data_IF_091902185359
#
_entry.id   IF_091902185359
#
_cell.length_a   1.000
_cell.length_b   1.000
_cell.length_c   1.000
_cell.angle_alpha   90.00
_cell.angle_beta   90.00
_cell.angle_gamma   90.00
#
_symmetry.space_group_name_H-M   'P 1'
#
loop_
_entity.id
_entity.type
_entity.pdbx_description
1 polymer ?
#
# COMPACT_ATOMS: atom_id res chain seq x y z
N UNK A 1 -22.50 21.26 15.74
CA UNK A 1 -23.98 20.54 15.16
C UNK A 1 -23.40 19.49 13.73
N UNK A 2 -24.36 18.50 14.31
CA UNK A 2 -23.49 17.09 13.46
C UNK A 2 -24.80 17.23 11.53
N UNK A 3 -24.06 17.00 10.76
CA UNK A 3 -24.96 17.39 9.35
C UNK A 3 -24.57 16.21 8.38
N UNK A 4 -25.22 16.28 7.65
CA UNK A 4 -25.31 15.16 6.48
C UNK A 4 -24.09 15.45 5.85
N UNK A 5 -23.30 14.04 5.39
CA UNK A 5 -21.92 14.26 4.88
C UNK A 5 -20.77 14.26 5.78
N UNK A 6 -21.33 14.32 7.50
CA UNK A 6 -19.76 14.13 8.55
C UNK A 6 -19.71 12.97 8.09
N UNK A 7 -18.36 12.55 8.69
CA UNK A 7 -17.76 11.71 8.76
C UNK A 7 -18.46 11.02 10.49
N UNK A 8 -17.94 10.21 11.19
CA UNK A 8 -18.36 9.41 11.81
C UNK A 8 -17.39 8.17 12.15
N UNK A 9 -17.47 7.95 13.55
CA UNK A 9 -16.64 6.76 14.10
C UNK A 9 -17.34 6.14 14.91
N UNK A 10 -17.86 4.81 14.78
CA UNK A 10 -18.88 3.58 15.76
C UNK A 10 -17.82 2.09 16.40
N UNK A 11 -17.33 2.33 17.21
CA UNK A 11 -16.81 0.53 17.47
C UNK A 11 -15.34 0.34 16.45
N UNK A 12 -14.53 1.37 15.77
CA UNK A 12 -13.48 1.22 14.97
C UNK A 12 -14.20 1.35 13.57
N UNK A 13 -15.68 1.30 13.99
CA UNK A 13 -15.66 1.57 11.91
C UNK A 13 -15.87 3.18 11.86
N UNK A 14 -15.99 3.49 10.59
CA UNK A 14 -16.30 4.70 9.82
C UNK A 14 -17.39 4.48 9.08
N UNK A 15 -18.10 5.55 8.87
CA UNK A 15 -18.94 5.89 8.09
C UNK A 15 -19.03 7.47 7.86
N UNK A 16 -20.23 7.35 6.85
CA UNK A 16 -21.00 8.84 6.21
C UNK A 16 -22.21 8.97 6.45
N UNK A 17 -22.38 10.32 7.34
CA UNK A 17 -24.15 10.39 7.43
C UNK A 17 -24.73 11.04 5.90
N UNK A 18 -25.61 9.98 5.96
CA UNK A 18 -26.44 10.36 4.68
C UNK A 18 -27.84 10.94 5.06
N UNK A 19 -28.30 10.50 6.12
CA UNK A 19 -29.81 10.95 6.72
C UNK A 19 -30.01 11.37 8.59
N UNK A 20 -30.42 12.20 8.51
CA UNK A 20 -30.88 12.95 9.90
C UNK A 20 -31.96 13.18 10.23
N UNK A 21 -32.52 12.02 10.98
CA UNK A 21 -34.37 12.64 11.73
C UNK A 21 -35.07 11.63 12.54
N UNK A 22 -36.37 11.15 12.37
CA UNK A 22 -36.99 10.49 13.47
C UNK A 22 -37.30 9.41 12.64
N UNK A 23 -37.08 8.13 13.53
CA UNK A 23 -38.03 6.76 12.59
C UNK A 23 -39.18 6.40 13.49
N UNK A 24 -39.59 6.15 13.00
CA UNK A 24 -41.35 5.80 13.61
C UNK A 24 -41.35 4.95 14.99
N UNK A 25 -40.25 3.83 14.48
CA UNK A 25 -40.32 2.99 15.62
C UNK A 25 -39.71 3.15 16.56
N UNK A 26 -38.78 4.12 16.13
CA UNK A 26 -38.13 4.83 17.67
C UNK A 26 -38.86 5.93 18.41
N UNK A 27 -39.57 6.37 17.68
CA UNK A 27 -40.65 7.50 18.33
C UNK A 27 -39.98 8.70 18.26
N UNK A 28 -40.82 9.47 18.19
CA UNK A 28 -40.60 11.27 17.66
C UNK A 28 -39.85 11.97 18.25
N UNK A 29 -39.23 11.61 19.76
CA UNK A 29 -38.27 12.34 20.51
C UNK A 29 -36.96 11.65 20.45
N UNK A 30 -36.65 10.30 19.44
CA UNK A 30 -35.43 9.65 19.03
C UNK A 30 -35.02 10.33 18.25
N UNK A 31 -33.63 10.72 17.80
CA UNK A 31 -32.74 11.04 16.72
C UNK A 31 -32.00 10.02 16.31
N UNK A 32 -32.01 10.14 15.39
CA UNK A 32 -31.21 8.80 14.71
C UNK A 32 -30.59 8.99 13.47
N UNK A 33 -29.47 8.63 13.07
CA UNK A 33 -28.41 9.02 12.10
C UNK A 33 -28.58 7.90 11.01
N UNK A 34 -28.83 7.88 9.92
CA UNK A 34 -28.80 6.92 8.39
C UNK A 34 -27.30 7.09 7.92
N UNK A 35 -26.81 6.21 8.38
CA UNK A 35 -24.78 5.95 7.91
C UNK A 35 -24.64 5.04 7.07
N UNK A 36 -24.04 5.54 5.74
CA UNK A 36 -23.22 4.49 5.22
C UNK A 36 -21.93 4.24 5.77
N UNK A 37 -21.67 3.06 6.17
CA UNK A 37 -20.44 2.31 6.28
C UNK A 37 -18.67 2.40 4.90
N UNK A 38 -17.95 2.79 5.48
CA UNK A 38 -16.38 2.59 4.73
C UNK A 38 -16.76 0.96 4.05
N UNK A 39 -17.24 0.31 5.23
CA UNK A 39 -17.17 -1.66 5.03
C UNK A 39 -18.01 -1.78 5.01
N UNK A 40 -18.52 -2.00 3.43
CA UNK A 40 -20.35 -2.67 3.36
C UNK A 40 -20.49 -3.72 4.26
N UNK A 41 -19.86 -4.36 5.23
CA UNK A 41 -20.21 -5.43 5.38
C UNK A 41 -20.66 -5.34 7.31
N UNK A 42 -20.60 -4.13 7.53
CA UNK A 42 -20.66 -3.28 8.88
C UNK A 42 -22.06 -2.94 8.58
N UNK A 43 -22.69 -2.52 7.72
CA UNK A 43 -24.07 -2.50 6.93
C UNK A 43 -25.07 -3.52 7.27
N UNK A 44 -26.68 -3.37 7.51
CA UNK A 44 -27.75 -3.63 8.02
C UNK A 44 -29.00 -3.77 6.82
N UNK A 45 -28.67 -2.87 6.10
CA UNK A 45 -29.95 -2.40 5.40
C UNK A 45 -29.63 -1.36 4.28
N UNK A 46 -30.74 -0.81 3.07
CA UNK A 46 -29.91 -0.46 2.05
C UNK A 46 -30.37 1.06 2.33
N UNK A 47 -31.05 1.78 3.43
CA UNK A 47 -31.42 3.05 3.88
C UNK A 47 -32.99 2.99 3.80
N UNK A 48 -33.14 1.53 3.77
CA UNK A 48 -34.75 1.85 4.09
C UNK A 48 -35.35 1.49 5.36
N UNK A 49 -36.72 1.33 6.08
CA UNK A 49 -36.96 0.92 7.01
C UNK A 49 -38.72 0.35 6.19
N UNK A 50 -39.10 -1.01 6.21
CA UNK A 50 -40.34 -1.58 5.46
C UNK A 50 -39.99 -1.01 4.22
N UNK A 51 -41.23 -0.45 3.77
CA UNK A 51 -41.71 -0.14 2.54
C UNK A 51 -40.68 1.57 2.63
N UNK A 52 -40.41 2.42 3.26
CA UNK A 52 -39.77 3.64 3.23
C UNK A 52 -38.82 4.00 3.56
N UNK A 53 -38.25 4.50 2.64
CA UNK A 53 -36.56 4.96 1.91
C UNK A 53 -36.17 6.57 2.46
N UNK A 54 -35.33 6.43 3.53
CA UNK A 54 -34.16 7.52 3.93
C UNK A 54 -33.66 8.19 3.39
N UNK A 55 -32.55 7.15 2.87
CA UNK A 55 -31.69 7.63 2.41
C UNK A 55 -31.16 6.27 1.46
N UNK A 56 -30.15 6.85 0.39
CA UNK A 56 -29.85 5.86 -0.87
C UNK A 56 -28.28 5.57 -0.37
N UNK A 57 -27.32 3.89 -0.64
CA UNK A 57 -26.05 3.46 0.00
C UNK A 57 -25.51 3.20 -1.57
N UNK A 58 -24.02 3.52 -1.67
CA UNK A 58 -23.40 2.95 -3.09
C UNK A 58 -23.33 1.29 -3.23
N UNK A 59 -23.08 0.67 -1.68
CA UNK A 59 -23.27 -0.60 -1.98
C UNK A 59 -24.44 -1.38 -1.53
N UNK A 60 -24.95 -2.12 -1.99
CA UNK A 60 -26.30 -2.65 -1.30
C UNK A 60 -25.96 -3.29 0.64
N UNK A 61 -27.15 -2.99 1.16
CA UNK A 61 -26.96 -2.89 2.47
C UNK A 61 -25.71 -2.79 3.59
N UNK A 62 -24.98 -1.63 2.94
CA UNK A 62 -23.98 -1.26 3.51
C UNK A 62 -24.18 0.04 4.32
N UNK A 63 -25.69 0.31 4.57
CA UNK A 63 -26.45 1.36 5.21
C UNK A 63 -26.89 1.20 6.77
N UNK A 64 -27.30 1.58 7.77
CA UNK A 64 -27.21 1.47 9.42
C UNK A 64 -28.16 2.87 9.68
N UNK A 65 -29.46 2.28 10.63
CA UNK A 65 -29.94 3.97 11.05
C UNK A 65 -29.16 3.09 12.57
N UNK A 66 -28.78 4.39 13.16
CA UNK A 66 -28.22 4.49 14.47
C UNK A 66 -28.70 5.44 15.50
N UNK A 67 -28.80 5.75 16.75
CA UNK A 67 -29.40 6.07 17.73
C UNK A 67 -28.30 7.60 17.97
N UNK A 68 -28.96 8.87 17.80
CA UNK A 68 -28.07 10.10 18.26
C UNK A 68 -27.50 9.46 19.57
N UNK A 69 -28.19 9.27 20.27
CA UNK A 69 -27.86 9.06 21.41
C UNK A 69 -27.10 7.97 22.28
N UNK A 70 -26.28 7.26 20.90
CA UNK A 70 -25.54 6.20 21.17
C UNK A 70 -23.85 6.85 21.88
N UNK A 71 -23.59 6.51 22.99
CA UNK A 71 -22.36 7.22 23.62
C UNK A 71 -21.04 6.13 22.99
N UNK A 72 -20.95 5.29 22.25
CA UNK A 72 -19.85 4.79 21.07
C UNK A 72 -19.78 5.97 19.85
N UNK A 73 -20.47 6.27 19.71
CA UNK A 73 -20.55 7.56 18.34
C UNK A 73 -19.58 8.33 18.75
N UNK A 74 -18.82 8.75 18.11
CA UNK A 74 -17.90 9.82 17.71
C UNK A 74 -17.96 10.82 16.43
N UNK A 75 -18.11 11.80 16.81
CA UNK A 75 -19.15 12.94 16.01
C UNK A 75 -17.87 13.81 15.49
N UNK A 76 -16.67 13.78 16.12
CA UNK A 76 -15.94 14.37 15.14
C UNK A 76 -15.38 15.35 16.41
N UNK A 77 -13.88 15.57 16.46
CA UNK A 77 -13.16 16.97 17.80
C UNK A 77 -12.60 17.72 16.71
N UNK A 78 -12.02 18.31 17.19
CA UNK A 78 -10.70 19.48 17.35
C UNK A 78 -9.63 18.91 16.99
N UNK A 79 -8.47 19.13 15.93
CA UNK A 79 -7.23 18.87 16.13
C UNK A 79 -6.49 19.46 17.27
N UNK A 80 -6.92 21.16 17.44
CA UNK A 80 -6.04 21.60 18.60
C UNK A 80 -6.30 20.60 19.93
N UNK A 81 -7.42 20.19 20.23
CA UNK A 81 -7.59 19.11 21.21
C UNK A 81 -6.93 18.25 21.30
N UNK A 82 -6.96 17.38 20.01
CA UNK A 82 -6.61 15.86 20.26
C UNK A 82 -5.12 16.02 20.40
N UNK A 83 -4.39 17.15 19.46
CA UNK A 83 -2.52 17.48 19.36
C UNK A 83 -2.41 17.85 21.13
N UNK A 84 -3.09 18.74 22.02
CA UNK A 84 -2.75 18.78 23.26
C UNK A 84 -2.77 17.60 23.97
N UNK A 85 -4.18 16.96 24.01
CA UNK A 85 -4.24 15.99 24.66
C UNK A 85 -3.44 14.41 24.54
N UNK A 86 -2.83 14.21 23.19
CA UNK A 86 -1.70 13.55 22.86
C UNK A 86 -0.38 13.97 23.24
N UNK A 87 -0.03 15.41 23.25
CA UNK A 87 1.35 15.50 23.25
C UNK A 87 1.60 16.12 24.64
N UNK A 88 0.59 16.76 25.26
CA UNK A 88 0.22 17.59 26.43
C UNK A 88 -0.55 17.18 27.36
N UNK A 89 -1.02 15.88 27.49
CA UNK A 89 -2.16 15.30 28.73
C UNK A 89 -0.81 15.56 29.79
N UNK A 90 -1.52 15.07 30.99
CA UNK A 90 -1.25 14.88 31.93
C UNK A 90 -0.18 13.25 32.01
N UNK A 91 -0.88 12.41 31.40
CA UNK A 91 0.38 11.43 31.83
C UNK A 91 1.89 11.63 30.88
N UNK A 92 1.61 12.23 30.11
CA UNK A 92 3.16 12.66 29.21
C UNK A 92 3.79 13.74 29.85
N UNK A 93 3.01 14.66 30.50
CA UNK A 93 3.44 15.86 31.68
C UNK A 93 4.50 14.70 32.78
N UNK A 94 4.07 13.85 33.31
CA UNK A 94 4.33 13.04 34.56
C UNK A 94 5.39 12.29 33.78
N UNK A 95 5.37 11.48 32.69
CA UNK A 95 6.62 10.49 31.82
C UNK A 95 7.87 11.60 31.43
N UNK A 96 8.05 12.83 31.34
CA UNK A 96 8.77 13.60 30.67
C UNK A 96 9.02 14.33 32.12
N UNK A 97 8.34 14.81 33.34
CA UNK A 97 8.84 15.33 34.08
C UNK A 97 9.04 14.80 35.63
N UNK A 98 10.30 14.29 35.48
CA UNK A 98 10.87 14.09 37.04
C UNK A 98 11.41 15.48 37.30
N UNK A 99 11.23 15.93 38.76
CA UNK A 99 11.46 17.24 39.44
C UNK A 99 10.78 18.33 39.46
N UNK A 100 10.91 18.96 40.18
CA UNK A 100 11.20 18.92 42.18
C UNK A 100 9.45 19.85 42.53
N UNK A 101 9.46 19.25 44.20
CA UNK A 101 8.45 20.49 44.68
C UNK A 101 9.01 21.46 45.37
N UNK A 102 8.76 22.76 45.54
CA UNK A 102 8.83 23.72 46.42
C UNK A 102 7.16 24.41 46.88
N UNK A 103 6.84 24.74 48.31
CA UNK A 103 7.02 25.45 48.50
C UNK A 103 5.27 26.04 48.77
N UNK A 104 4.75 26.12 49.71
CA UNK A 104 3.04 26.66 50.39
C UNK A 104 3.14 27.82 49.80
N UNK A 105 2.50 28.80 48.28
CA UNK A 105 1.82 29.56 48.19
C UNK A 105 1.25 29.78 46.36
N UNK A 106 0.20 29.70 46.72
CA UNK A 106 -0.68 29.58 45.32
C UNK A 106 -1.12 31.19 44.41
N UNK A 107 -0.80 31.27 44.14
CA UNK A 107 -1.00 33.03 42.84
C UNK A 107 -1.30 31.92 41.63
N UNK A 108 -2.28 32.90 41.20
CA UNK A 108 -2.54 32.82 40.06
C UNK A 108 -1.95 32.44 38.65
N UNK A 109 -0.77 32.36 38.95
CA UNK A 109 0.06 31.80 37.79
C UNK A 109 0.64 30.89 37.15
N UNK A 110 -0.28 29.71 37.41
CA UNK A 110 0.12 28.35 37.09
C UNK A 110 -0.50 27.82 35.92
N UNK A 111 -1.25 28.84 35.25
CA UNK A 111 -1.94 28.28 34.01
C UNK A 111 -1.02 29.01 32.95
N UNK A 112 -0.17 29.83 32.93
CA UNK A 112 0.80 30.40 31.85
C UNK A 112 2.00 30.25 31.68
N UNK A 113 2.48 29.47 32.86
CA UNK A 113 3.81 28.96 32.95
C UNK A 113 3.54 27.13 32.59
N UNK A 114 2.95 26.58 32.98
CA UNK A 114 1.96 25.41 32.34
C UNK A 114 1.73 25.47 31.05
N UNK A 115 1.23 26.42 30.20
CA UNK A 115 0.97 26.78 28.93
C UNK A 115 2.02 27.10 28.43
N UNK A 116 3.19 28.03 28.52
CA UNK A 116 4.36 27.99 28.23
C UNK A 116 5.52 26.83 27.78
N UNK A 117 5.56 25.64 29.07
CA UNK A 117 6.38 24.68 29.11
C UNK A 117 5.61 23.88 28.07
N UNK A 118 4.21 23.64 27.89
CA UNK A 118 3.32 22.85 26.92
C UNK A 118 3.50 23.22 24.85
N UNK A 119 3.38 24.66 25.84
CA UNK A 119 4.01 25.39 23.68
C UNK A 119 5.45 24.57 23.71
N UNK A 120 6.79 25.40 24.62
CA UNK A 120 8.10 24.62 24.32
C UNK A 120 8.19 23.18 23.90
N UNK A 121 6.97 22.77 24.51
CA UNK A 121 7.37 20.82 24.05
C UNK A 121 6.98 20.84 22.53
N UNK A 122 5.70 21.84 22.05
CA UNK A 122 5.00 21.31 20.69
C UNK A 122 6.59 21.90 19.81
N UNK A 123 6.76 23.13 19.89
CA UNK A 123 7.80 23.59 18.83
C UNK A 123 8.74 22.96 18.95
N UNK A 124 8.97 21.56 19.63
CA UNK A 124 10.47 20.72 19.61
C UNK A 124 9.71 19.67 18.70
N UNK A 125 9.02 19.49 18.38
CA UNK A 125 8.51 18.33 17.25
C UNK A 125 8.82 18.48 16.16
N UNK A 126 9.70 17.18 15.69
CA UNK A 126 9.97 16.65 13.96
C UNK A 126 8.58 16.43 13.45
N UNK A 127 7.88 15.43 14.09
CA UNK A 127 6.77 14.26 13.83
C UNK A 127 5.87 14.61 14.93
N UNK A 128 4.67 15.15 14.19
CA UNK A 128 3.25 14.74 14.68
C UNK A 128 2.11 13.59 14.19
N UNK A 129 1.73 13.13 15.13
CA UNK A 129 0.89 11.23 14.42
C UNK A 129 -0.31 11.44 15.10
N UNK A 130 -1.23 12.03 14.74
CA UNK A 130 -3.07 11.95 15.41
C UNK A 130 -3.52 11.06 14.70
N UNK A 131 -3.33 9.48 14.49
CA UNK A 131 -4.28 8.83 13.66
C UNK A 131 -5.41 8.43 14.23
N UNK A 132 -6.44 8.24 13.97
CA UNK A 132 -7.74 7.78 14.87
C UNK A 132 -8.11 8.40 15.88
N UNK A 133 -7.23 9.32 15.85
CA UNK A 133 -7.93 10.61 17.01
C UNK A 133 -9.43 11.14 16.78
N UNK A 134 -10.26 10.85 15.61
CA UNK A 134 -11.55 11.41 15.35
C UNK A 134 -11.38 12.94 15.14
N UNK A 135 -10.19 13.47 14.66
CA UNK A 135 -10.41 14.95 14.22
C UNK A 135 -11.19 14.85 12.90
N UNK A 136 -11.87 16.26 12.86
CA UNK A 136 -13.03 16.52 12.08
C UNK A 136 -12.78 17.76 11.23
N UNK A 137 -11.80 18.44 12.13
CA UNK A 137 -11.51 19.96 11.73
C UNK A 137 -10.52 21.00 12.62
N UNK A 138 -10.09 22.01 12.35
CA UNK A 138 -8.77 22.48 13.09
C UNK A 138 -8.73 23.02 14.57
N UNK A 139 -10.25 23.39 14.81
CA UNK A 139 -10.67 24.46 16.01
C UNK A 139 -9.96 25.48 15.86
N UNK A 140 -9.85 26.25 17.21
CA UNK A 140 -8.94 27.46 17.62
C UNK A 140 -7.56 26.96 17.65
N UNK A 141 -6.65 27.66 16.74
CA UNK A 141 -5.37 27.54 16.03
C UNK A 141 -4.63 28.97 16.95
N UNK A 142 -5.16 29.65 17.49
CA UNK A 142 -4.77 30.98 18.15
C UNK A 142 -3.63 30.72 19.01
N UNK A 143 -3.71 29.99 19.99
CA UNK A 143 -3.15 29.45 20.91
C UNK A 143 -1.67 28.58 20.52
N UNK A 144 -1.67 28.00 19.77
CA UNK A 144 -1.07 27.20 18.47
C UNK A 144 0.37 27.98 18.59
N UNK A 145 1.79 27.13 19.23
CA UNK A 145 2.86 28.30 18.52
C UNK A 145 2.89 27.78 16.99
N UNK A 146 4.01 28.66 16.32
CA UNK A 146 4.01 27.90 15.28
C UNK A 146 5.25 27.07 15.16
N UNK A 147 5.20 25.71 14.84
CA UNK A 147 5.78 24.51 14.92
C UNK A 147 6.45 24.44 13.52
N UNK A 148 7.51 24.95 13.34
CA UNK A 148 8.68 25.03 12.16
C UNK A 148 9.42 24.01 12.54
N UNK A 149 9.70 23.27 13.63
CA UNK A 149 10.44 22.41 13.88
C UNK A 149 9.53 21.15 12.85
N UNK A 150 8.12 20.94 12.73
CA UNK A 150 7.73 20.06 12.64
C UNK A 150 7.34 19.59 10.94
N UNK A 151 7.82 18.23 10.49
CA UNK A 151 8.18 18.26 8.99
C UNK A 151 7.39 16.46 8.71
N UNK A 152 6.71 16.51 9.60
CA UNK A 152 5.97 14.81 9.07
C UNK A 152 4.82 14.88 10.34
N UNK A 153 3.69 15.25 9.59
CA UNK A 153 2.01 14.97 10.23
C UNK A 153 1.65 13.66 9.45
N UNK A 154 0.84 12.97 10.69
CA UNK A 154 -0.21 12.25 10.13
C UNK A 154 -1.29 12.59 10.95
N UNK A 155 -2.35 12.75 9.90
CA UNK A 155 -3.67 12.42 10.21
C UNK A 155 -4.62 11.66 9.56
N UNK A 156 -4.23 10.69 9.53
CA UNK A 156 -4.86 9.52 8.75
C UNK A 156 -6.01 8.68 9.73
N UNK A 157 -7.10 8.27 9.45
CA UNK A 157 -7.79 7.39 9.35
C UNK A 157 -8.83 8.40 10.88
N UNK A 158 -9.46 9.64 9.97
CA UNK A 158 -9.85 10.60 10.97
C UNK A 158 -10.93 11.03 10.37
N UNK A 159 -11.68 11.82 10.60
CA UNK A 159 -13.54 12.20 10.40
C UNK A 159 -12.93 13.93 9.60
N UNK A 160 -12.19 14.05 8.54
CA UNK A 160 -11.52 14.51 7.86
C UNK A 160 -12.77 14.88 6.70
N UNK A 161 -13.74 15.90 6.45
CA UNK A 161 -14.38 16.02 5.04
C UNK A 161 -13.87 17.01 4.11
N UNK A 162 -13.45 18.46 4.90
CA UNK A 162 -12.80 19.27 4.14
C UNK A 162 -11.55 19.49 4.26
N UNK A 163 -10.78 19.95 2.72
CA UNK A 163 -9.13 19.73 3.02
C UNK A 163 -9.14 21.69 3.46
N UNK A 164 -9.66 22.14 3.62
CA UNK A 164 -9.66 23.62 4.29
C UNK A 164 -9.16 23.69 5.66
N UNK A 165 -9.64 22.67 6.02
CA UNK A 165 -9.43 22.58 7.85
C UNK A 165 -8.30 21.84 7.97
N UNK A 166 -7.98 20.86 7.06
CA UNK A 166 -6.31 20.91 6.74
C UNK A 166 -5.41 21.63 6.45
N UNK A 167 -5.67 22.75 5.65
CA UNK A 167 -4.90 23.81 4.94
C UNK A 167 -4.49 24.77 6.42
N UNK A 168 -5.52 24.64 7.02
CA UNK A 168 -5.29 25.60 8.29
C UNK A 168 -5.13 25.65 9.33
N UNK A 169 -4.78 24.18 9.47
CA UNK A 169 -3.48 23.38 10.43
C UNK A 169 -2.13 23.15 10.01
N UNK A 170 -1.79 23.54 8.58
CA UNK A 170 -0.56 23.64 7.52
C UNK A 170 -0.62 24.68 8.00
N UNK A 171 -1.20 25.68 8.18
CA UNK A 171 -0.08 27.01 8.13
C UNK A 171 1.00 27.09 9.41
N UNK A 172 0.53 26.42 10.69
CA UNK A 172 1.24 26.20 11.67
C UNK A 172 2.26 25.29 11.25
N UNK A 173 2.54 24.88 10.36
CA UNK A 173 3.58 23.76 9.53
C UNK A 173 4.53 24.30 8.72
N UNK A 174 5.18 25.42 8.47
CA UNK A 174 5.78 26.33 7.84
C UNK A 174 6.85 25.65 6.39
N UNK A 175 6.77 24.52 7.24
CA UNK A 175 8.58 23.48 6.87
C UNK A 175 7.92 21.90 6.89
N UNK A 176 6.85 21.70 6.72
CA UNK A 176 6.33 20.67 6.17
C UNK A 176 6.74 19.47 4.89
N UNK A 177 7.39 18.44 5.40
CA UNK A 177 7.63 18.04 4.29
C UNK A 177 6.79 16.88 3.71
N UNK A 178 6.04 16.15 4.36
CA UNK A 178 5.16 14.82 4.24
C UNK A 178 3.98 14.69 5.04
N UNK A 179 2.86 14.84 4.50
CA UNK A 179 1.22 15.03 4.87
C UNK A 179 0.74 13.34 4.62
N UNK A 180 0.32 12.72 5.83
CA UNK A 180 -0.66 11.76 5.58
C UNK A 180 -1.64 11.81 5.93
N UNK A 181 -2.83 11.86 5.08
CA UNK A 181 -4.44 12.20 5.23
C UNK A 181 -5.21 10.72 5.18
N UNK A 182 -4.62 9.53 4.95
CA UNK A 182 -4.82 8.41 4.38
C UNK A 182 -6.31 7.76 5.36
N UNK A 183 -7.42 7.49 4.42
CA UNK A 183 -8.98 6.81 5.24
C UNK A 183 -9.89 8.10 5.58
N UNK A 184 -9.48 9.43 5.56
CA UNK A 184 -10.43 10.28 5.72
C UNK A 184 -11.06 10.62 4.46
N UNK A 185 -12.40 11.47 3.50
CA UNK A 185 -13.03 11.07 3.12
C UNK A 185 -13.20 13.07 2.57
N UNK A 186 -12.39 13.57 1.40
CA UNK A 186 -12.76 14.43 0.85
C UNK A 186 -13.77 14.76 0.09
N UNK A 187 -14.63 15.90 0.23
CA UNK A 187 -15.87 16.46 -0.50
C UNK A 187 -15.52 17.67 -0.89
N UNK A 188 -15.36 18.32 -0.09
CA UNK A 188 -14.77 19.86 -0.09
C UNK A 188 -13.32 20.01 -0.26
N UNK A 189 -13.26 20.92 -1.24
CA UNK A 189 -11.72 21.65 -1.53
C UNK A 189 -11.81 22.77 -1.82
N UNK A 190 -10.85 23.87 -0.82
CA UNK A 190 -10.97 25.07 -0.58
C UNK A 190 -10.05 25.95 -2.13
N UNK A 191 -9.61 27.02 -1.75
CA UNK A 191 -8.66 27.26 -2.36
C UNK A 191 -7.29 27.60 -1.56
N UNK A 192 -5.93 27.60 -2.64
CA UNK A 192 -4.72 27.50 -2.52
C UNK A 192 -3.36 27.24 -2.25
N UNK A 193 -2.36 26.62 -1.93
CA UNK A 193 -1.54 26.04 -1.84
C UNK A 193 -0.47 25.81 -1.02
N UNK A 194 -0.04 24.19 -0.86
CA UNK A 194 0.34 23.89 0.38
C UNK A 194 1.73 23.76 -0.19
N UNK A 195 3.15 24.09 0.28
CA UNK A 195 4.49 23.58 0.19
C UNK A 195 4.37 22.35 0.83
N UNK A 196 4.24 21.49 0.18
CA UNK A 196 4.47 19.70 0.83
C UNK A 196 5.03 18.91 -0.41
N UNK A 197 5.76 18.17 -0.16
CA UNK A 197 6.64 17.30 -1.35
C UNK A 197 5.74 16.21 -0.85
N UNK A 198 5.71 15.43 -0.18
CA UNK A 198 5.10 13.95 -0.31
C UNK A 198 3.55 14.42 0.63
N UNK A 199 2.79 13.48 -0.02
CA UNK A 199 1.43 13.29 0.28
C UNK A 199 0.80 12.07 -0.31
N UNK A 200 0.36 11.55 0.82
CA UNK A 200 -0.49 10.18 1.28
C UNK A 200 -1.80 10.50 1.63
N UNK A 201 -2.41 10.16 0.38
CA UNK A 201 -4.23 10.28 0.52
C UNK A 201 -4.97 9.46 -0.10
N UNK A 202 -4.60 8.16 0.35
CA UNK A 202 -4.70 6.80 -0.05
C UNK A 202 -6.10 5.96 0.71
N UNK A 203 -7.24 5.46 -0.03
CA UNK A 203 -8.28 5.11 0.41
C UNK A 203 -9.38 6.58 0.69
N UNK A 204 -9.04 8.02 0.43
CA UNK A 204 -9.92 9.41 0.58
C UNK A 204 -11.07 9.54 -0.14
N UNK A 205 -11.71 8.64 -0.73
CA UNK A 205 -13.03 8.82 -1.74
C UNK A 205 -12.85 9.69 -2.72
N UNK A 206 -11.95 9.29 -3.57
CA UNK A 206 -11.12 10.35 -4.71
C UNK A 206 -11.68 10.04 -5.87
N UNK A 207 -12.79 10.25 -6.39
CA UNK A 207 -13.17 10.52 -7.97
C UNK A 207 -11.75 10.99 -8.58
N UNK A 208 -12.05 10.82 -9.48
CA UNK A 208 -11.00 11.76 -10.98
C UNK A 208 -10.89 13.31 -10.46
N UNK A 209 -12.06 13.91 -10.66
CA UNK A 209 -12.86 15.49 -10.62
C UNK A 209 -12.05 15.38 -9.59
N UNK A 210 -12.22 15.34 -8.16
CA UNK A 210 -11.37 15.37 -6.64
C UNK A 210 -10.31 15.12 -6.82
N UNK A 211 -9.59 14.36 -7.50
CA UNK A 211 -8.35 14.07 -7.49
C UNK A 211 -7.48 15.59 -8.22
N UNK A 212 -8.14 15.71 -9.45
CA UNK A 212 -7.47 16.89 -9.94
C UNK A 212 -7.80 18.29 -9.24
N UNK A 213 -8.72 18.55 -8.39
CA UNK A 213 -8.93 19.76 -7.40
C UNK A 213 -7.83 19.78 -6.30
N UNK A 214 -7.14 18.40 -5.50
CA UNK A 214 -6.60 18.05 -4.95
C UNK A 214 -5.35 18.45 -5.57
N UNK A 215 -5.23 17.70 -6.64
CA UNK A 215 -3.39 18.43 -7.18
C UNK A 215 -2.97 20.07 -6.92
N UNK A 216 -3.96 19.99 -7.61
CA UNK A 216 -3.88 21.83 -7.57
C UNK A 216 -3.16 22.31 -6.43
N UNK A 217 -3.62 22.17 -5.28
CA UNK A 217 -3.13 22.41 -3.82
C UNK A 217 -1.51 21.85 -3.56
N UNK A 218 -1.04 21.05 -4.26
CA UNK A 218 0.07 20.99 -3.95
C UNK A 218 0.73 20.92 -5.33
N UNK A 219 1.31 22.13 -5.45
CA UNK A 219 2.53 22.69 -6.92
C UNK A 219 3.74 22.14 -7.12
N UNK A 220 4.23 21.35 -5.40
CA UNK A 220 5.85 20.88 -4.91
C UNK A 220 5.76 19.66 -5.06
N UNK A 221 4.57 19.23 -5.19
CA UNK A 221 4.80 17.65 -5.23
C UNK A 221 5.39 16.56 -5.71
N UNK A 222 6.34 15.62 -5.10
CA UNK A 222 7.05 14.66 -5.80
C UNK A 222 7.02 13.34 -5.71
N UNK A 223 6.12 13.12 -4.19
CA UNK A 223 5.89 11.71 -4.09
C UNK A 223 4.36 11.92 -3.90
N UNK A 224 3.31 10.80 -4.37
CA UNK A 224 2.14 10.57 -4.04
C UNK A 224 1.49 9.24 -3.44
N UNK A 225 0.90 9.09 -2.83
CA UNK A 225 0.47 7.90 -3.11
C UNK A 225 -1.35 8.45 -3.01
N UNK A 226 -2.36 7.73 -4.04
CA UNK A 226 -3.53 7.72 -4.33
C UNK A 226 -4.31 6.39 -4.29
N UNK A 227 -3.48 5.47 -3.08
CA UNK A 227 -4.28 3.99 -3.43
C UNK A 227 -5.51 3.82 -3.14
N UNK A 228 -6.14 2.59 -3.63
CA UNK A 228 -8.27 2.60 -2.91
C UNK A 228 -8.49 3.66 -2.98
N UNK A 229 -8.71 4.36 -3.90
CA UNK A 229 -9.71 5.43 -4.37
C UNK A 229 -10.43 5.35 -5.39
N UNK A 230 -10.45 4.03 -5.87
CA UNK A 230 -11.48 3.30 -6.64
C UNK A 230 -11.53 4.15 -8.47
N UNK A 231 -9.96 4.70 -8.55
CA UNK A 231 -9.68 5.73 -10.12
C UNK A 231 -9.67 4.33 -11.16
N UNK A 232 -10.03 5.08 -12.00
CA UNK A 232 -10.42 4.32 -13.51
C UNK A 232 -9.11 5.04 -14.36
N UNK A 233 -9.03 6.04 -13.97
CA UNK A 233 -7.92 7.17 -14.85
C UNK A 233 -7.25 8.18 -13.62
N UNK A 234 -6.43 8.59 -14.28
CA UNK A 234 -5.92 10.07 -13.71
C UNK A 234 -5.24 11.03 -14.26
N UNK A 235 -5.44 12.44 -13.98
CA UNK A 235 -4.96 13.88 -14.62
C UNK A 235 -3.64 13.76 -15.00
N UNK A 236 -2.64 12.94 -15.71
CA UNK A 236 -1.85 12.61 -16.10
C UNK A 236 -0.68 14.38 -16.62
N UNK A 237 -1.54 15.10 -17.23
CA UNK A 237 -0.54 16.51 -17.06
C UNK A 237 -0.57 17.03 -15.66
N UNK A 238 -1.51 16.95 -14.85
CA UNK A 238 -0.82 17.14 -13.45
C UNK A 238 0.37 16.77 -12.64
N UNK A 239 0.45 15.18 -13.26
CA UNK A 239 1.38 14.45 -12.20
C UNK A 239 2.87 14.06 -13.10
N UNK A 240 3.15 15.51 -14.30
CA UNK A 240 4.74 15.21 -14.90
C UNK A 240 5.37 15.20 -13.99
N UNK A 241 5.40 16.10 -13.18
CA UNK A 241 6.29 16.78 -11.98
C UNK A 241 6.51 15.33 -10.84
N UNK A 242 5.90 14.49 -10.92
CA UNK A 242 6.02 13.67 -9.62
C UNK A 242 7.28 12.61 -9.53
N UNK A 243 7.90 11.97 -9.06
CA UNK A 243 8.83 10.91 -9.01
C UNK A 243 8.67 10.04 -8.38
N UNK A 244 7.82 9.27 -7.43
CA UNK A 244 7.16 8.68 -6.84
C UNK A 244 5.52 8.60 -7.28
N UNK A 245 5.11 7.78 -7.63
CA UNK A 245 3.67 7.56 -7.62
C UNK A 245 3.03 6.02 -7.51
N UNK A 246 2.08 6.29 -6.07
CA UNK A 246 1.38 4.92 -5.69
C UNK A 246 0.00 4.91 -5.99
N UNK A 247 -0.56 4.15 -6.71
CA UNK A 247 -1.88 3.77 -7.60
C UNK A 247 -2.79 2.67 -7.50
N UNK A 248 -1.82 2.23 -6.77
CA UNK A 248 -2.05 1.02 -6.32
C UNK A 248 -3.91 0.82 -5.45
N UNK A 249 -4.49 -0.42 -5.68
CA UNK A 249 -5.45 -1.11 -5.03
C UNK A 249 -6.97 -0.02 -5.88
N UNK A 250 -6.41 0.76 -7.00
CA UNK A 250 -7.37 1.19 -7.91
C UNK A 250 -7.77 0.51 -9.12
N UNK A 251 -9.02 0.83 -10.14
CA UNK A 251 -9.54 0.20 -11.37
C UNK A 251 -8.66 0.87 -12.94
N UNK A 252 -7.35 1.04 -12.57
CA UNK A 252 -6.92 1.14 -13.54
C UNK A 252 -6.73 0.16 -14.87
N UNK A 253 -6.81 0.17 -16.22
CA UNK A 253 -6.95 -0.54 -17.12
C UNK A 253 -5.68 -0.50 -18.47
N UNK A 254 -4.99 0.30 -18.22
CA UNK A 254 -3.85 1.03 -18.58
C UNK A 254 -2.80 1.85 -17.91
N UNK A 255 -1.58 1.12 -18.24
CA UNK A 255 -0.73 2.32 -17.45
C UNK A 255 -0.95 3.62 -17.59
N UNK A 256 -0.99 4.44 -16.56
CA UNK A 256 -0.61 6.18 -17.13
C UNK A 256 0.39 6.08 -17.87
N UNK A 257 0.59 7.53 -18.60
CA UNK A 257 1.59 7.97 -19.54
C UNK A 257 2.32 8.81 -18.17
N UNK A 258 2.91 8.59 -17.70
CA UNK A 258 3.59 9.58 -16.50
C UNK A 258 5.29 9.27 -16.43
N UNK A 259 5.95 10.11 -16.45
CA UNK A 259 7.51 9.69 -16.70
C UNK A 259 8.04 10.06 -15.14
N UNK A 260 7.23 8.71 -14.61
CA UNK A 260 7.74 9.32 -13.17
C UNK A 260 8.99 8.22 -13.08
N UNK A 261 10.00 8.37 -11.93
CA UNK A 261 10.92 7.19 -11.39
C UNK A 261 10.73 5.76 -10.73
N UNK A 262 9.86 6.25 -10.39
CA UNK A 262 8.65 4.83 -9.30
C UNK A 262 7.62 4.78 -9.50
N UNK A 263 7.14 3.96 -10.22
CA UNK A 263 5.50 3.64 -10.40
C UNK A 263 4.80 2.50 -9.92
N UNK A 264 4.16 2.55 -8.78
CA UNK A 264 3.50 1.21 -8.02
C UNK A 264 1.84 1.47 -8.68
N UNK A 265 1.63 0.26 -9.17
CA UNK A 265 0.12 -0.12 -10.28
C UNK A 265 -0.49 -1.35 -9.14
N UNK A 266 0.38 -1.88 -8.67
CA UNK A 266 -0.14 -2.96 -7.51
C UNK A 266 -2.22 -3.33 -7.34
N UNK A 267 -2.40 -4.22 -7.72
CA UNK A 267 -4.27 -4.45 -7.59
C UNK A 267 -4.69 -3.81 -8.26
N UNK A 268 -4.82 -3.32 -9.70
CA UNK A 268 -5.94 -2.69 -10.34
C UNK A 268 -6.52 -3.42 -11.40
N UNK A 269 -6.41 -3.55 -13.38
CA UNK A 269 -7.32 -4.13 -14.22
C UNK A 269 -6.14 -3.99 -15.04
N UNK A 270 -4.73 -3.63 -15.07
CA UNK A 270 -4.25 -3.30 -16.15
C UNK A 270 -4.13 -4.97 -17.08
N UNK A 271 -4.03 -4.19 -18.33
CA UNK A 271 -4.23 -5.28 -19.40
C UNK A 271 -3.25 -4.70 -20.77
N UNK A 272 -3.07 -3.99 -20.76
CA UNK A 272 -2.35 -3.41 -21.80
C UNK A 272 -0.83 -2.48 -21.44
N UNK A 273 -0.02 -2.46 -21.99
CA UNK A 273 0.88 -1.37 -21.95
C UNK A 273 1.68 -0.01 -22.89
N UNK A 274 1.61 1.04 -22.57
CA UNK A 274 1.64 2.05 -23.37
C UNK A 274 2.58 1.97 -24.54
N UNK A 275 1.86 2.88 -25.69
CA UNK A 275 2.78 2.89 -27.07
C UNK A 275 3.81 3.92 -27.01
N UNK A 276 4.26 3.85 -25.59
CA UNK A 276 5.90 5.01 -26.11
C UNK A 276 6.20 4.41 -24.66
N UNK A 277 7.87 4.99 -25.13
CA UNK A 277 8.91 4.90 -24.07
C UNK A 277 8.79 5.96 -22.62
N UNK A 278 8.70 5.39 -21.47
CA UNK A 278 9.13 5.54 -20.22
C UNK A 278 9.97 5.50 -19.35
N UNK A 279 10.27 6.88 -18.31
CA UNK A 279 12.00 6.76 -17.83
C UNK A 279 11.33 6.06 -16.89
N UNK A 280 10.84 5.23 -16.17
CA UNK A 280 10.55 4.26 -14.95
C UNK A 280 11.50 3.09 -14.45
N UNK A 281 11.48 3.42 -13.86
CA UNK A 281 13.21 2.68 -12.94
C UNK A 281 12.43 1.56 -11.75
N UNK A 282 11.58 1.91 -11.09
CA UNK A 282 10.87 0.73 -10.22
C UNK A 282 9.32 0.84 -10.98
N UNK A 283 9.08 -0.13 -11.16
CA UNK A 283 7.36 -0.36 -11.49
C UNK A 283 7.65 -1.93 -10.79
N UNK A 284 5.90 -1.70 -10.28
CA UNK A 284 5.34 -2.52 -9.50
C UNK A 284 3.90 -2.94 -10.27
N UNK A 285 3.81 -4.25 -11.01
CA UNK A 285 2.33 -4.37 -11.56
C UNK A 285 1.55 -5.49 -10.82
N UNK A 286 2.16 -6.25 -10.14
CA UNK A 286 1.29 -6.92 -9.16
C UNK A 286 -0.12 -7.66 -8.98
N UNK A 287 -0.40 -8.72 -9.14
CA UNK A 287 -2.37 -8.45 -8.95
C UNK A 287 -3.17 -7.59 -9.90
N UNK A 288 -2.34 -7.34 -11.23
CA UNK A 288 -2.64 -7.22 -12.62
C UNK A 288 -3.13 -8.45 -13.59
N UNK A 289 -4.16 -7.99 -14.73
CA UNK A 289 -4.48 -9.25 -15.60
C UNK A 289 -3.47 -9.30 -16.75
N UNK A 290 -2.35 -8.88 -16.75
CA UNK A 290 -1.24 -9.36 -17.67
C UNK A 290 -1.84 -10.87 -17.73
N UNK A 291 -1.78 -11.05 -19.30
CA UNK A 291 -2.18 -12.43 -19.41
C UNK A 291 -1.61 -13.23 -20.71
N UNK A 292 -0.57 -12.42 -21.17
CA UNK A 292 0.62 -12.83 -22.81
C UNK A 292 1.53 -12.31 -22.16
N UNK A 293 2.81 -13.89 -22.06
CA UNK A 293 3.89 -13.63 -22.69
C UNK A 293 4.50 -12.28 -23.50
N UNK A 294 3.88 -12.07 -24.71
CA UNK A 294 4.02 -11.07 -25.26
C UNK A 294 4.25 -9.64 -24.96
N UNK A 295 3.25 -9.20 -24.21
CA UNK A 295 3.43 -8.25 -23.12
C UNK A 295 4.38 -7.98 -22.50
N UNK A 296 4.81 -9.16 -21.60
CA UNK A 296 6.21 -9.02 -20.34
C UNK A 296 7.65 -8.78 -21.29
N UNK A 297 7.72 -9.44 -22.63
CA UNK A 297 8.51 -9.26 -23.55
C UNK A 297 8.80 -7.55 -24.28
N UNK A 298 7.47 -6.48 -24.12
CA UNK A 298 7.48 -5.26 -24.17
C UNK A 298 7.73 -4.50 -23.53
N UNK A 299 8.17 -4.84 -21.52
CA UNK A 299 8.04 -4.21 -21.28
C UNK A 299 9.68 -3.44 -20.77
N UNK A 300 10.54 -4.66 -21.47
CA UNK A 300 12.12 -3.85 -21.50
C UNK A 300 12.35 -2.83 -22.26
N UNK A 301 10.97 -2.98 -23.56
CA UNK A 301 11.14 -1.54 -24.65
C UNK A 301 10.52 -0.61 -23.97
N UNK A 302 9.14 -0.70 -23.59
CA UNK A 302 8.18 0.43 -23.06
C UNK A 302 9.64 0.89 -22.00
N UNK A 303 10.12 0.62 -20.77
CA UNK A 303 10.72 0.81 -19.60
C UNK A 303 11.96 0.26 -19.78
N UNK A 304 13.24 1.11 -20.96
CA UNK A 304 14.20 0.76 -20.95
C UNK A 304 14.96 1.04 -19.71
N UNK A 305 14.94 2.14 -19.05
CA UNK A 305 15.98 2.11 -17.53
C UNK A 305 15.35 1.62 -16.40
N UNK A 306 14.21 0.19 -16.20
CA UNK A 306 13.69 -0.40 -15.69
C UNK A 306 14.91 -1.00 -14.64
N UNK A 307 15.01 -0.57 -13.05
CA UNK A 307 15.87 -1.13 -12.63
C UNK A 307 15.27 -3.03 -11.75
N UNK A 308 13.98 -2.36 -10.92
CA UNK A 308 13.29 -3.17 -10.26
C UNK A 308 12.25 -3.46 -10.83
N UNK A 309 11.48 -4.79 -11.50
CA UNK A 309 10.18 -4.71 -11.87
C UNK A 309 9.28 -5.87 -10.55
N UNK A 310 8.33 -5.47 -10.07
CA UNK A 310 7.47 -6.79 -9.29
C UNK A 310 6.01 -7.11 -10.32
N UNK A 311 6.13 -8.66 -10.50
CA UNK A 311 4.62 -8.49 -11.55
C UNK A 311 4.39 -9.59 -10.71
N UNK A 312 4.38 -10.29 -9.64
CA UNK A 312 3.61 -11.80 -9.17
C UNK A 312 2.28 -10.69 -8.76
N UNK A 313 1.46 -12.35 -9.20
CA UNK A 313 0.17 -12.22 -8.73
C UNK A 313 -0.30 -11.99 -9.85
N UNK A 314 -0.43 -12.13 -11.34
CA UNK A 314 -0.72 -11.92 -12.73
C UNK A 314 -1.67 -13.06 -13.04
N UNK A 315 -2.38 -12.60 -13.78
CA UNK A 315 -3.66 -14.03 -14.61
C UNK A 315 -2.21 -14.96 -15.07
N UNK A 316 -1.35 -14.71 -15.36
CA UNK A 316 -0.55 -15.23 -16.90
C UNK A 316 0.59 -16.02 -15.75
N UNK A 317 0.32 -16.09 -14.29
CA UNK A 317 1.38 -17.17 -13.26
C UNK A 317 0.17 -17.85 -12.67
N UNK A 318 -0.97 -18.17 -12.86
CA UNK A 318 -2.03 -18.69 -11.88
C UNK A 318 -1.76 -20.17 -11.81
N UNK A 319 -1.29 -20.80 -12.87
CA UNK A 319 -0.68 -22.30 -13.17
C UNK A 319 0.70 -22.45 -13.08
N UNK A 320 1.42 -21.46 -12.65
CA UNK A 320 3.15 -21.53 -13.52
C UNK A 320 3.42 -21.84 -11.58
N UNK A 321 4.51 -22.60 -11.67
CA UNK A 321 5.57 -22.77 -10.28
C UNK A 321 6.59 -21.57 -10.13
N UNK A 322 6.45 -21.42 -8.77
CA UNK A 322 7.18 -19.90 -8.84
C UNK A 322 8.85 -19.77 -9.08
N UNK A 323 9.27 -21.39 -8.73
CA UNK A 323 10.97 -21.25 -9.81
C UNK A 323 10.90 -21.05 -11.40
N UNK A 324 9.77 -21.98 -12.06
CA UNK A 324 9.40 -21.47 -13.63
C UNK A 324 9.26 -20.63 -14.23
N UNK A 325 8.10 -19.47 -13.32
CA UNK A 325 7.87 -18.41 -13.32
C UNK A 325 9.08 -17.13 -13.47
N UNK A 326 9.99 -17.32 -12.40
CA UNK A 326 10.96 -16.46 -11.97
C UNK A 326 11.92 -16.65 -13.35
N UNK A 327 12.45 -18.26 -13.63
CA UNK A 327 13.11 -18.70 -14.70
C UNK A 327 12.79 -17.79 -16.07
N UNK A 328 11.33 -18.26 -15.84
CA UNK A 328 10.65 -17.51 -17.59
C UNK A 328 11.24 -16.24 -18.05
N UNK A 329 10.14 -15.28 -16.60
CA UNK A 329 10.72 -13.89 -16.37
C UNK A 329 12.49 -13.62 -16.89
N UNK A 330 12.83 -14.51 -15.85
CA UNK A 330 14.44 -13.61 -16.42
C UNK A 330 15.30 -13.87 -17.65
N UNK A 331 14.43 -14.83 -18.07
CA UNK A 331 15.33 -15.12 -19.84
C UNK A 331 14.76 -14.78 -20.51
N UNK A 332 13.16 -14.03 -20.06
CA UNK A 332 12.82 -13.15 -21.30
C UNK A 332 12.54 -11.45 -21.14
N UNK A 333 13.19 -11.33 -19.90
CA UNK A 333 13.28 -9.49 -19.32
C UNK A 333 14.87 -9.23 -19.88
N UNK A 334 15.26 -8.57 -19.98
CA UNK A 334 16.34 -7.88 -20.20
C UNK A 334 16.75 -7.71 -18.38
N UNK A 335 17.23 -8.24 -18.03
CA UNK A 335 18.07 -8.53 -16.70
C UNK A 335 19.97 -8.17 -16.51
N UNK A 336 20.70 -7.39 -16.10
CA UNK A 336 21.35 -7.37 -15.90
C UNK A 336 22.01 -6.72 -14.26
N UNK A 337 23.19 -7.56 -13.78
CA UNK A 337 23.57 -7.25 -12.47
C UNK A 337 24.33 -5.80 -12.28
N UNK A 338 25.04 -5.66 -13.25
CA UNK A 338 25.60 -3.83 -13.82
C UNK A 338 25.34 -3.44 -15.37
N UNK A 339 24.83 -1.81 -15.27
CA UNK A 339 24.58 -1.17 -15.86
C UNK A 339 23.10 -0.97 -16.19
N UNK A 340 22.73 -0.83 -17.55
CA UNK A 340 21.05 -0.37 -17.79
C UNK A 340 20.56 -2.05 -17.91
N UNK A 341 19.18 -2.28 -17.14
CA UNK A 341 18.56 -3.85 -17.20
C UNK A 341 17.92 -3.97 -16.01
N UNK A 342 17.02 -4.65 -15.59
CA UNK A 342 16.38 -4.94 -14.43
C UNK A 342 17.33 -6.07 -14.08
N UNK A 343 17.89 -5.81 -12.22
CA UNK A 343 18.40 -5.97 -11.27
C UNK A 343 17.48 -6.64 -10.09
N UNK A 344 16.55 -6.41 -10.29
CA UNK A 344 15.78 -6.41 -8.77
C UNK A 344 14.27 -7.04 -9.79
N UNK A 345 13.83 -8.29 -9.23
CA UNK A 345 12.41 -8.94 -9.43
C UNK A 345 11.93 -9.40 -8.67
N UNK A 346 10.60 -9.12 -8.39
CA UNK A 346 9.79 -9.48 -7.36
C UNK A 346 10.27 -9.59 -6.02
N UNK A 347 11.31 -8.12 -5.28
CA UNK A 347 12.04 -8.33 -4.12
C UNK A 347 13.16 -8.89 -4.43
N UNK A 348 13.55 -9.61 -5.11
CA UNK A 348 14.81 -10.44 -5.42
C UNK A 348 15.74 -9.68 -6.38
N UNK A 349 17.24 -9.89 -5.83
CA UNK A 349 18.07 -8.76 -6.54
C UNK A 349 18.69 -10.66 -7.28
N UNK A 350 18.95 -10.18 -8.53
CA UNK A 350 19.32 -11.22 -9.51
C UNK A 350 20.57 -11.63 -9.44
N UNK A 351 21.33 -12.46 -9.29
CA UNK A 351 22.63 -13.15 -9.81
C UNK A 351 22.96 -13.30 -10.79
N UNK A 352 24.45 -13.39 -11.60
CA UNK A 352 24.76 -13.00 -13.39
C UNK A 352 24.82 -14.98 -13.26
N UNK A 353 24.64 -15.40 -12.31
CA UNK A 353 24.42 -17.06 -12.98
C UNK A 353 22.94 -17.57 -12.78
N UNK A 354 22.45 -16.66 -12.50
CA UNK A 354 20.69 -17.02 -12.23
C UNK A 354 20.40 -16.52 -13.69
N UNK A 355 20.62 -14.92 -14.24
CA UNK A 355 20.32 -14.92 -15.05
C UNK A 355 20.94 -15.45 -16.34
N UNK A 356 22.07 -16.09 -16.52
CA UNK A 356 22.55 -16.63 -17.54
C UNK A 356 21.89 -18.29 -17.66
N UNK A 357 21.68 -18.76 -16.60
CA UNK A 357 20.79 -20.00 -16.70
C UNK A 357 19.43 -19.66 -16.61
N UNK A 358 18.90 -18.67 -16.91
CA UNK A 358 18.00 -18.69 -17.26
C UNK A 358 17.41 -18.34 -18.67
N UNK A 359 18.24 -17.32 -19.61
CA UNK A 359 18.61 -17.40 -20.68
C UNK A 359 19.03 -18.59 -21.77
N UNK A 360 19.94 -19.35 -20.95
CA UNK A 360 19.76 -20.58 -22.02
C UNK A 360 18.86 -21.94 -21.49
N UNK A 361 18.01 -22.30 -20.52
CA UNK A 361 16.98 -22.64 -20.50
C UNK A 361 15.77 -22.19 -21.08
N UNK A 362 15.61 -20.65 -21.35
CA UNK A 362 14.44 -20.00 -22.49
C UNK A 362 15.28 -20.77 -24.13
N UNK A 363 16.35 -20.49 -24.35
CA UNK A 363 17.06 -20.70 -25.78
C UNK A 363 16.26 -22.33 -26.08
N UNK A 364 16.95 -23.00 -24.65
CA UNK A 364 16.75 -24.94 -24.78
C UNK A 364 15.07 -24.96 -24.65
N UNK A 365 14.20 -24.62 -24.35
CA UNK A 365 12.65 -23.95 -24.76
C UNK A 365 11.80 -24.08 -25.90
N UNK A 366 12.30 -23.00 -26.17
CA UNK A 366 12.27 -22.00 -27.72
C UNK A 366 12.87 -23.54 -28.67
N UNK A 367 14.03 -24.05 -28.65
CA UNK A 367 14.15 -24.95 -29.29
C UNK A 367 13.67 -26.00 -29.45
N UNK A 368 13.17 -26.91 -28.84
CA UNK A 368 12.30 -27.51 -28.70
C UNK A 368 10.81 -27.47 -29.19
N UNK A 369 10.60 -26.29 -29.58
CA UNK A 369 9.26 -25.95 -29.99
C UNK A 369 7.98 -25.88 -28.69
N UNK A 370 8.49 -25.68 -27.23
CA UNK A 370 7.73 -25.97 -26.05
C UNK A 370 6.95 -24.37 -25.81
N UNK A 371 7.99 -23.45 -26.14
CA UNK A 371 7.38 -22.59 -26.30
C UNK A 371 7.83 -21.32 -27.32
N UNK A 372 6.34 -20.28 -27.75
CA UNK A 372 6.65 -19.54 -28.69
C UNK A 372 8.09 -19.09 -28.79
N UNK A 373 8.34 -17.91 -30.22
CA UNK A 373 9.37 -17.34 -30.29
C UNK A 373 9.85 -16.29 -29.42
N UNK A 374 10.39 -15.91 -28.51
CA UNK A 374 10.39 -14.78 -28.27
C UNK A 374 11.30 -14.02 -29.04
N UNK A 375 11.07 -12.76 -28.63
CA UNK A 375 11.32 -11.32 -29.16
C UNK A 375 12.85 -11.05 -29.40
N UNK A 376 13.46 -11.49 -27.77
CA UNK A 376 15.00 -11.67 -27.74
C UNK A 376 15.41 -12.95 -28.03
N UNK A 377 14.94 -13.81 -28.76
CA UNK A 377 15.65 -14.64 -29.27
C UNK A 377 17.13 -14.71 -29.86
N UNK A 378 16.64 -13.61 -31.18
CA UNK A 378 17.87 -13.53 -31.62
C UNK A 378 19.05 -12.84 -30.70
N UNK A 379 19.45 -11.66 -29.85
CA UNK A 379 19.66 -11.43 -29.27
C UNK A 379 20.71 -12.22 -28.28
N UNK A 380 19.78 -13.31 -27.93
CA UNK A 380 20.28 -14.29 -27.07
C UNK A 380 21.13 -15.53 -27.88
N UNK A 381 20.75 -15.74 -29.19
CA UNK A 381 21.47 -16.48 -30.25
C UNK A 381 22.86 -16.28 -30.33
N UNK A 382 22.95 -14.60 -30.32
CA UNK A 382 24.54 -14.05 -30.47
C UNK A 382 25.16 -13.82 -29.59
N UNK A 383 23.94 -13.80 -28.00
CA UNK A 383 25.09 -13.58 -27.01
C UNK A 383 26.23 -14.94 -26.75
N UNK A 384 25.31 -16.19 -26.63
CA UNK A 384 26.07 -17.70 -26.42
C UNK A 384 26.00 -18.29 -27.68
N UNK A 385 26.46 -17.41 -28.91
CA UNK A 385 26.74 -18.25 -30.31
C UNK A 385 26.30 -19.84 -30.49
N UNK A 386 24.74 -19.37 -30.47
CA UNK A 386 23.75 -20.91 -30.78
C UNK A 386 23.73 -20.94 -32.13
N UNK A 387 24.33 -21.16 -33.26
CA UNK A 387 24.16 -21.24 -34.51
C UNK A 387 22.65 -22.47 -34.86
N UNK A 388 21.49 -22.09 -36.06
CA UNK A 388 20.58 -22.67 -35.82
C UNK A 388 20.75 -24.25 -36.34
N UNK A 389 22.57 -24.49 -37.26
CA UNK A 389 22.98 -25.38 -38.01
C UNK A 389 22.96 -26.46 -36.84
N UNK A 390 22.88 -26.39 -35.01
CA UNK A 390 23.03 -27.38 -34.02
C UNK A 390 22.08 -28.31 -34.51
N UNK A 391 20.98 -28.00 -34.91
CA UNK A 391 19.55 -29.20 -34.53
C UNK A 391 19.27 -29.94 -35.61
N UNK A 392 20.76 -30.72 -36.15
CA UNK A 392 20.12 -31.54 -37.16
C UNK A 392 21.18 -32.92 -36.62
N UNK A 393 21.90 -32.51 -35.72
CA UNK A 393 23.13 -33.68 -35.71
C UNK A 393 23.62 -34.05 -33.82
N UNK A 394 22.27 -34.51 -33.08
CA UNK A 394 22.50 -34.71 -31.63
C UNK A 394 21.09 -35.79 -31.36
N UNK A 395 21.17 -36.89 -32.57
CA UNK A 395 20.44 -37.88 -32.70
C UNK A 395 21.77 -38.87 -32.08
N UNK A 396 22.13 -38.95 -30.80
CA UNK A 396 22.88 -39.97 -30.30
C UNK A 396 22.82 -39.78 -28.50
N UNK A 397 21.86 -41.09 -28.44
CA UNK A 397 22.07 -41.49 -26.87
C UNK A 397 22.62 -40.77 -26.18
N UNK A 398 22.25 -41.02 -24.89
CA UNK A 398 23.42 -40.75 -23.64
C UNK A 398 22.89 -39.99 -22.22
N UNK A 399 22.08 -40.40 -21.30
CA UNK A 399 21.61 -41.30 -20.47
C UNK A 399 21.31 -40.46 -19.08
N UNK A 400 20.16 -40.50 -18.64
CA UNK A 400 19.60 -39.90 -17.49
C UNK A 400 20.08 -41.27 -16.22
N UNK A 401 20.94 -40.02 -15.27
CA UNK A 401 21.13 -41.25 -14.03
C UNK A 401 20.13 -40.74 -12.85
N UNK A 402 19.56 -41.56 -12.49
CA UNK A 402 18.55 -41.66 -11.14
C UNK A 402 19.37 -41.99 -10.25
N UNK A 403 19.28 -40.76 -9.17
CA UNK A 403 19.70 -40.68 -7.50
C UNK A 403 18.70 -40.96 -6.81
N UNK A 404 18.26 -42.42 -6.20
CA UNK A 404 17.69 -43.27 -5.45
C UNK A 404 18.58 -43.04 -4.05
N UNK A 405 18.08 -42.18 -2.89
CA UNK A 405 18.71 -42.13 -1.75
C UNK A 405 17.37 -43.39 -0.70
N UNK A 406 17.81 -43.99 -0.10
CA UNK A 406 17.29 -45.06 0.55
C UNK A 406 17.39 -44.90 2.08
N UNK A 407 16.31 -44.96 2.86
CA UNK A 407 16.68 -45.22 4.51
C UNK A 407 16.33 -45.80 5.06
N UNK A 408 16.29 -46.67 6.33
CA UNK A 408 16.01 -47.33 6.99
C UNK A 408 14.47 -47.56 6.95
N UNK A 409 13.29 -46.78 6.17
CA UNK A 409 12.18 -47.27 6.29
C UNK A 409 11.55 -47.17 5.12
N UNK A 410 12.56 -47.48 3.85
CA UNK A 410 12.48 -46.61 2.32
C UNK A 410 13.04 -45.97 2.13
N UNK A 411 12.81 -45.47 0.21
CA UNK A 411 13.01 -44.63 -0.25
C UNK A 411 13.01 -42.88 0.10
N UNK A 412 13.72 -42.22 1.02
CA UNK A 412 13.88 -40.80 1.36
C UNK A 412 13.59 -39.54 0.29
N UNK A 413 14.26 -39.82 -0.91
CA UNK A 413 13.98 -39.27 -2.68
C UNK A 413 14.57 -39.92 -3.66
N UNK A 414 14.27 -39.84 -5.14
CA UNK A 414 14.88 -40.01 -6.37
C UNK A 414 14.71 -38.76 -7.29
N UNK A 415 15.85 -38.41 -7.47
CA UNK A 415 15.75 -37.16 -9.09
C UNK A 415 16.60 -37.96 -9.95
N UNK A 416 16.85 -37.13 -10.86
CA UNK A 416 16.85 -37.25 -12.04
C UNK A 416 17.64 -36.70 -12.76
N UNK A 417 19.16 -37.16 -13.27
CA UNK A 417 19.84 -35.96 -13.43
C UNK A 417 20.84 -36.23 -15.01
N UNK A 418 20.71 -34.78 -15.71
CA UNK A 418 21.09 -34.63 -16.88
C UNK A 418 22.86 -34.71 -17.34
N UNK A 419 23.08 -35.47 -18.29
CA UNK A 419 25.19 -35.53 -17.98
C UNK A 419 26.34 -34.33 -18.10
N UNK A 420 25.17 -33.19 -18.44
CA UNK A 420 25.49 -31.65 -18.80
C UNK A 420 25.72 -30.58 -17.88
N UNK A 421 25.56 -31.35 -16.49
CA UNK A 421 25.30 -30.38 -15.26
C UNK A 421 26.87 -30.50 -14.70
N UNK A 422 27.78 -29.01 -14.84
CA UNK A 422 28.73 -28.96 -14.63
C UNK A 422 28.68 -29.04 -12.85
N UNK A 423 29.17 -29.92 -11.90
CA UNK A 423 30.11 -29.80 -10.76
C UNK A 423 29.67 -29.43 -9.74
N UNK A 424 28.69 -28.23 -9.74
CA UNK A 424 28.22 -27.51 -7.95
C UNK A 424 27.11 -27.64 -7.25
N UNK A 425 26.60 -28.66 -7.10
CA UNK A 425 25.47 -29.22 -6.74
C UNK A 425 25.40 -30.66 -6.15
N UNK A 426 26.57 -30.98 -5.20
CA UNK A 426 26.92 -31.40 -4.35
C UNK A 426 27.79 -31.54 -2.97
N UNK A 427 27.58 -29.94 -3.02
CA UNK A 427 27.82 -29.19 -1.95
C UNK A 427 26.81 -28.98 -0.92
N UNK A 428 25.68 -28.48 -1.13
CA UNK A 428 24.53 -28.87 0.03
C UNK A 428 24.67 -29.95 0.71
N UNK A 429 25.62 -31.23 0.13
CA UNK A 429 25.22 -32.60 1.37
C UNK A 429 26.65 -32.57 2.27
N UNK A 430 27.35 -31.51 2.43
CA UNK A 430 28.47 -31.87 3.11
C UNK A 430 28.00 -30.73 4.53
N UNK A 431 26.89 -30.07 4.83
CA UNK A 431 26.69 -28.88 5.63
C UNK A 431 25.88 -29.73 6.99
N UNK A 432 25.12 -30.73 6.16
CA UNK A 432 23.66 -30.81 7.09
C UNK A 432 23.85 -32.36 7.76
N UNK A 433 24.91 -33.31 7.98
CA UNK A 433 25.87 -34.42 8.36
C UNK A 433 26.88 -34.08 9.73
N UNK A 434 26.30 -33.16 10.20
CA UNK A 434 26.87 -32.62 11.67
C UNK A 434 25.84 -31.71 12.47
N UNK A 435 24.80 -32.43 12.86
CA UNK A 435 24.32 -32.48 13.92
C UNK A 435 23.66 -33.80 14.83
N UNK A 436 24.39 -34.29 15.92
CA UNK A 436 23.33 -35.43 16.38
C UNK A 436 22.43 -34.29 17.19
N UNK A 437 20.91 -34.78 17.27
CA UNK A 437 19.81 -34.74 18.15
C UNK A 437 20.21 -35.43 19.33
N UNK A 438 19.53 -34.31 20.13
CA UNK A 438 18.79 -34.32 21.17
C UNK A 438 18.03 -33.74 21.56
N UNK A 439 16.63 -33.38 21.89
CA UNK A 439 15.77 -33.07 22.99
C UNK A 439 14.40 -32.39 22.71
N UNK A 440 13.10 -33.10 22.59
CA UNK A 440 11.98 -32.62 22.26
C UNK A 440 11.30 -32.16 22.31
N UNK A 441 10.26 -31.55 21.11
CA UNK A 441 8.84 -30.53 21.14
C UNK A 441 8.09 -30.58 22.19
N UNK A 442 7.28 -29.28 22.52
CA UNK A 442 6.27 -29.26 23.15
C UNK A 442 5.42 -27.98 21.81
N UNK A 443 4.18 -28.59 21.64
CA UNK A 443 3.59 -27.61 20.95
C UNK A 443 2.29 -26.13 21.69
N UNK A 444 2.51 -25.73 20.84
CA UNK A 444 1.42 -24.56 21.46
C UNK A 444 0.77 -23.88 20.04
N UNK A 445 -0.90 -24.44 20.11
CA UNK A 445 -1.89 -23.94 18.82
C UNK A 445 -2.19 -22.39 19.41
N UNK A 446 -2.22 -21.23 18.87
CA UNK A 446 -3.21 -19.90 19.21
C UNK A 446 -4.31 -20.02 18.08
N UNK A 447 -5.62 -19.91 19.09
CA UNK A 447 -6.96 -19.66 18.06
C UNK A 447 -7.48 -18.91 18.98
N UNK A 448 -7.99 -17.96 17.91
CA UNK A 448 -9.26 -16.38 18.40
C UNK A 448 -9.85 -16.35 19.41
N UNK A 449 -10.66 -15.00 20.01
CA UNK A 449 -11.12 -15.06 20.88
C UNK A 449 -12.83 -15.23 20.63
N UNK A 450 -13.30 -15.55 21.92
CA UNK A 450 -14.73 -15.06 22.27
C UNK A 450 -14.97 -15.11 23.73
N UNK A 451 -16.11 -14.51 23.63
CA UNK A 451 -16.71 -13.75 25.25
C UNK A 451 -16.99 -14.27 26.06
N UNK A 452 -17.18 -13.87 27.23
CA UNK A 452 -18.09 -14.38 28.53
C UNK A 452 -19.71 -14.13 28.35
N UNK A 453 -20.20 -15.25 29.19
CA UNK A 453 -21.42 -15.34 29.99
C UNK A 453 -21.40 -16.32 31.35
N UNK A 454 -21.49 -15.29 32.66
CA UNK A 454 -22.62 -15.58 33.61
C UNK A 454 -22.20 -17.14 34.43
N UNK A 455 -22.27 -16.74 35.26
CA UNK A 455 -22.84 -17.32 36.92
C UNK A 455 -23.73 -16.12 37.38
#
# INVERSE_FOLDING_TARGET
MVNIQDRIELDGAYGTIRWIGHLPQWGPATLAYGIEWDDPQRGKNSGSVGDTFYFSVKVPLSGSFVKASNKKLRLGRAFVDALWETYCGEENVTALGQEIVFGLKTVESLGFEELNKRRGKLETLESITLEKQAVAFCGDLSDLPELSGVKYLDLSYNLLVDVEEVMKILVKMPLLESLNVNGNVFTVFGKGRLAVDTVSAASCGMDEARLDQFLVLFPKLRKLCVAGNDLASVPETALQHVDLLDLSFNRLQGIPIIPCRELILANNAIETLPQMTLPTKVLDLRENKTSDWAQVELISTVFPELEELRIDGCSLFENMEVEEMTTQLIGRLRCLTAGRGIKKLNGSTLLDDEIRSSEIYLVSLIQKGTVVLSTRMSELQEKYNIHQSDAAQAHGSKGHYVITVKGPQGTLFSRTFLPSNSVLRLKVFTIIRTTPSTVPRRTWTTMWPLWPALD
#
